data_IF_492755896024
#
_entry.id   IF_492755896024
#
_cell.length_a   1.000
_cell.length_b   1.000
_cell.length_c   1.000
_cell.angle_alpha   90.00
_cell.angle_beta   90.00
_cell.angle_gamma   90.00
#
_symmetry.space_group_name_H-M   'P 1'
#
loop_
_entity.id
_entity.type
_entity.pdbx_description
1 polymer ?
#
# COMPACT_ATOMS: atom_id res chain seq x y z
N UNK A 1 -6.72 9.25 38.41
CA UNK A 1 -5.67 8.15 36.97
C UNK A 1 -6.47 9.09 35.86
N UNK A 2 -5.25 9.87 35.05
CA UNK A 2 -6.08 9.96 33.52
C UNK A 2 -6.31 8.88 32.47
N UNK A 3 -7.52 8.67 32.18
CA UNK A 3 -8.04 7.22 31.28
C UNK A 3 -6.96 7.48 29.65
N UNK A 4 -6.15 6.80 29.82
CA UNK A 4 -5.51 6.76 28.77
C UNK A 4 -6.60 6.92 27.30
N UNK A 5 -7.05 7.62 26.73
CA UNK A 5 -7.64 7.39 24.99
C UNK A 5 -6.85 6.13 24.32
N UNK A 6 -6.94 4.99 24.86
CA UNK A 6 -6.31 3.95 23.60
C UNK A 6 -7.10 3.96 22.51
N UNK A 7 -8.09 4.37 22.09
CA UNK A 7 -8.69 4.43 20.46
C UNK A 7 -7.93 4.14 19.06
N UNK A 8 -6.81 5.04 19.61
CA UNK A 8 -6.20 5.37 18.37
C UNK A 8 -4.79 3.81 18.39
N UNK A 9 -4.75 2.94 19.35
CA UNK A 9 -4.10 2.02 19.65
C UNK A 9 -4.79 0.53 18.88
N UNK A 10 -6.13 0.98 19.38
CA UNK A 10 -7.27 -0.26 18.82
C UNK A 10 -7.54 -0.02 17.38
N UNK A 11 -7.63 1.26 16.89
CA UNK A 11 -7.45 1.90 14.98
C UNK A 11 -6.20 1.11 14.33
N UNK A 12 -5.06 1.54 14.74
CA UNK A 12 -3.86 0.91 14.66
C UNK A 12 -3.87 -0.43 14.33
N UNK A 13 -3.98 -1.60 15.65
CA UNK A 13 -4.05 -3.08 15.49
C UNK A 13 -4.97 -3.41 14.36
N UNK A 14 -6.48 -2.71 14.22
CA UNK A 14 -6.91 -2.87 13.08
C UNK A 14 -6.55 -2.74 11.68
N UNK A 15 -5.68 -2.05 11.75
CA UNK A 15 -5.07 -1.55 10.45
C UNK A 15 -3.81 -2.62 10.04
N UNK A 16 -3.48 -2.94 11.39
CA UNK A 16 -2.26 -4.11 10.94
C UNK A 16 -2.99 -5.24 11.06
N UNK A 17 -4.40 -5.46 10.77
CA UNK A 17 -4.84 -6.93 10.99
C UNK A 17 -4.16 -7.53 9.17
N UNK A 18 -4.11 -8.71 9.33
CA UNK A 18 -3.30 -9.27 7.57
C UNK A 18 -4.15 -9.22 6.67
N UNK A 19 -5.37 -9.58 6.41
CA UNK A 19 -6.68 -8.81 5.32
C UNK A 19 -6.65 -7.27 5.20
N UNK A 20 -6.38 -6.27 5.98
CA UNK A 20 -6.39 -4.88 6.03
C UNK A 20 -4.88 -4.81 5.10
N UNK A 21 -4.27 -5.15 5.77
CA UNK A 21 -2.68 -5.05 5.48
C UNK A 21 -2.23 -5.33 4.01
N UNK A 22 -2.90 -6.62 3.50
CA UNK A 22 -2.87 -7.15 2.35
C UNK A 22 -3.95 -5.93 1.19
N UNK A 23 -4.92 -5.79 1.53
CA UNK A 23 -5.88 -4.65 0.32
C UNK A 23 -4.74 -3.50 0.08
N UNK A 24 -3.93 -2.77 1.75
CA UNK A 24 -3.47 -1.40 1.54
C UNK A 24 -2.11 -2.26 0.42
N UNK A 25 -1.09 -3.17 0.67
CA UNK A 25 0.02 -3.37 0.03
C UNK A 25 -0.88 -3.53 -1.46
N UNK A 26 -1.62 -4.19 -2.12
CA UNK A 26 -1.83 -4.52 -2.97
C UNK A 26 -2.04 -3.39 -4.04
N UNK A 27 -3.17 -2.47 -3.00
CA UNK A 27 -3.70 -1.09 -3.72
C UNK A 27 -2.38 -0.12 -4.09
N UNK A 28 -1.16 -0.39 -2.84
CA UNK A 28 0.02 0.05 -2.87
C UNK A 28 0.95 -0.09 -4.30
N UNK A 29 1.16 -1.38 -4.23
CA UNK A 29 1.61 -2.00 -5.62
C UNK A 29 0.68 -1.99 -7.22
N UNK A 30 -0.10 -2.16 -6.98
CA UNK A 30 -0.92 -1.87 -8.08
C UNK A 30 -0.82 -0.11 -8.60
N UNK A 31 -1.19 0.57 -7.95
CA UNK A 31 -0.92 1.91 -7.72
C UNK A 31 -0.06 2.08 -8.48
N UNK A 32 1.28 1.90 -8.39
CA UNK A 32 2.69 1.87 -8.77
C UNK A 32 2.96 1.04 -9.82
N UNK A 33 2.46 -0.22 -10.16
CA UNK A 33 2.62 -1.04 -11.21
C UNK A 33 1.42 0.49 -12.77
N UNK A 34 0.39 0.82 -12.04
CA UNK A 34 0.16 1.40 -12.95
C UNK A 34 0.28 2.46 -13.43
N UNK A 35 0.84 3.32 -12.35
CA UNK A 35 1.62 4.70 -12.86
C UNK A 35 3.23 4.90 -13.58
N UNK A 36 3.49 3.16 -13.51
CA UNK A 36 4.87 2.80 -14.22
C UNK A 36 4.43 2.44 -15.77
N UNK A 37 3.61 2.20 -16.10
CA UNK A 37 2.69 1.38 -17.01
C UNK A 37 1.92 2.36 -17.69
N UNK A 38 1.34 3.94 -17.29
CA UNK A 38 1.42 4.96 -17.62
C UNK A 38 2.56 6.04 -18.16
N UNK A 39 3.44 5.87 -17.38
CA UNK A 39 4.84 6.60 -17.61
C UNK A 39 5.98 5.66 -18.97
N UNK A 40 5.57 4.67 -19.20
CA UNK A 40 5.71 3.42 -20.03
C UNK A 40 5.53 2.20 -20.18
N UNK A 41 4.33 2.81 -20.94
CA UNK A 41 3.32 2.19 -21.53
C UNK A 41 3.76 1.10 -22.79
N UNK A 42 4.89 1.14 -23.63
CA UNK A 42 5.59 0.03 -24.53
C UNK A 42 7.02 -0.48 -24.17
N UNK A 43 7.16 -0.80 -23.19
CA UNK A 43 8.31 -1.57 -22.22
C UNK A 43 7.76 -2.79 -22.28
N UNK A 44 8.22 -3.40 -23.33
CA UNK A 44 8.00 -4.59 -23.60
C UNK A 44 9.42 -5.50 -23.32
N UNK A 45 10.41 -4.73 -23.68
CA UNK A 45 12.14 -5.10 -23.75
C UNK A 45 12.85 -3.89 -22.62
N UNK A 46 13.54 -4.02 -21.73
CA UNK A 46 14.59 -3.33 -21.68
C UNK A 46 15.62 -2.71 -22.88
N UNK A 47 15.15 -1.08 -22.94
CA UNK A 47 16.57 -1.04 -24.04
C UNK A 47 17.64 -1.37 -24.17
N UNK A 48 18.60 -1.75 -24.79
CA UNK A 48 19.74 -2.35 -24.96
C UNK A 48 20.62 -0.84 -24.69
N UNK A 49 21.98 -1.21 -24.64
CA UNK A 49 22.66 -0.21 -24.49
C UNK A 49 23.11 0.48 -25.71
#
# INVERSE_FOLDING_TARGET
MAKQNNQANFFLRYLSTAPVLAVVSTSVAFSTWAVFNYFFPDLLFHPMP
#
